data_IF_816849503062
#
_entry.id   IF_816849503062
#
_cell.length_a   1.000
_cell.length_b   1.000
_cell.length_c   1.000
_cell.angle_alpha   90.00
_cell.angle_beta   90.00
_cell.angle_gamma   90.00
#
_symmetry.space_group_name_H-M   'P 1'
#
loop_
_entity.id
_entity.type
_entity.pdbx_description
1 polymer ?
#
# COMPACT_ATOMS: atom_id res chain seq x y z
N UNK A 1 -28.95 -2.31 14.47
CA UNK A 1 -27.85 -2.68 13.16
C UNK A 1 -27.54 -3.70 12.52
N UNK A 2 -27.33 -4.06 11.23
CA UNK A 2 -27.29 -5.34 10.39
C UNK A 2 -25.87 -5.73 10.62
N UNK A 3 -24.99 -4.86 11.17
CA UNK A 3 -23.25 -5.10 11.09
C UNK A 3 -23.04 -5.08 11.88
N UNK A 4 -21.62 -5.85 12.28
CA UNK A 4 -21.21 -6.46 13.16
C UNK A 4 -19.84 -4.78 13.57
N UNK A 5 -18.93 -4.81 14.65
CA UNK A 5 -17.72 -4.02 14.28
C UNK A 5 -16.45 -3.63 13.64
N UNK A 6 -16.55 -4.80 12.79
CA UNK A 6 -15.97 -4.92 11.77
C UNK A 6 -16.40 -5.07 10.50
N UNK A 7 -17.91 -4.68 10.39
CA UNK A 7 -18.95 -4.23 9.10
C UNK A 7 -19.02 -5.23 8.67
N UNK A 8 -18.81 -6.82 9.28
CA UNK A 8 -19.85 -8.09 8.89
C UNK A 8 -21.18 -8.10 9.13
N UNK A 9 -21.82 -8.98 7.87
CA UNK A 9 -23.28 -8.96 7.84
C UNK A 9 -23.65 -9.62 8.98
N UNK A 10 -24.30 -9.94 9.88
CA UNK A 10 -25.03 -10.28 11.28
C UNK A 10 -25.96 -10.51 10.87
N UNK A 11 -26.08 -12.40 10.32
CA UNK A 11 -27.05 -13.08 10.03
C UNK A 11 -26.00 -14.48 10.78
N UNK A 12 -26.91 -14.64 12.33
CA UNK A 12 -26.85 -15.93 12.62
C UNK A 12 -26.41 -17.42 11.55
N UNK A 13 -27.36 -17.29 11.16
CA UNK A 13 -27.66 -18.46 10.33
C UNK A 13 -26.42 -18.80 9.31
N UNK A 14 -25.85 -17.70 9.39
CA UNK A 14 -24.47 -17.37 7.96
C UNK A 14 -23.00 -17.72 9.10
N UNK A 15 -23.76 -17.37 10.49
CA UNK A 15 -21.74 -17.50 10.42
C UNK A 15 -21.16 -18.29 11.33
N UNK A 16 -19.91 -18.13 10.94
CA UNK A 16 -18.80 -19.64 11.32
C UNK A 16 -18.55 -19.21 12.83
N UNK A 17 -17.52 -20.35 13.22
CA UNK A 17 -16.76 -20.03 14.30
C UNK A 17 -16.20 -18.82 14.19
N UNK A 18 -15.82 -18.16 15.33
CA UNK A 18 -14.77 -16.78 15.40
C UNK A 18 -13.19 -17.66 15.51
N UNK A 19 -12.19 -16.74 14.64
CA UNK A 19 -11.03 -17.02 14.02
C UNK A 19 -10.08 -16.03 14.81
N UNK A 20 -10.80 -15.33 15.51
CA UNK A 20 -9.92 -13.50 15.80
C UNK A 20 -9.46 -12.97 14.87
N UNK A 21 -9.28 -13.13 12.98
CA UNK A 21 -8.91 -12.60 12.09
C UNK A 21 -9.92 -12.89 10.92
N UNK A 22 -9.59 -11.94 9.92
CA UNK A 22 -10.10 -12.76 8.59
C UNK A 22 -9.70 -13.50 7.91
N UNK A 23 -10.41 -14.49 6.86
CA UNK A 23 -10.51 -15.41 6.77
C UNK A 23 -11.56 -15.80 5.42
N UNK A 24 -10.98 -16.41 4.40
CA UNK A 24 -11.70 -16.97 3.41
C UNK A 24 -12.69 -18.28 3.36
N UNK A 25 -13.75 -18.38 3.33
CA UNK A 25 -14.93 -19.07 3.07
C UNK A 25 -15.76 -19.06 1.72
N UNK A 26 -16.36 -20.29 1.73
CA UNK A 26 -17.31 -20.12 0.67
C UNK A 26 -19.03 -20.71 1.25
N UNK A 27 -19.64 -19.30 0.74
CA UNK A 27 -20.96 -19.18 1.50
C UNK A 27 -22.14 -19.44 -0.11
N UNK A 28 -22.54 -20.50 0.07
CA UNK A 28 -23.47 -20.80 -1.26
C UNK A 28 -22.60 -21.06 -2.92
N UNK A 29 -21.47 -21.44 -2.06
CA UNK A 29 -20.29 -21.86 -3.10
C UNK A 29 -19.60 -20.73 -3.80
N UNK A 30 -19.68 -19.77 -3.37
CA UNK A 30 -18.97 -18.84 -3.09
C UNK A 30 -18.36 -17.75 -2.68
N UNK A 31 -16.64 -17.63 -3.04
CA UNK A 31 -16.17 -17.40 -2.05
C UNK A 31 -16.05 -15.74 -1.63
N UNK A 32 -16.44 -16.02 0.01
CA UNK A 32 -16.53 -14.84 1.34
C UNK A 32 -15.51 -14.56 1.78
N UNK A 33 -15.32 -13.77 2.44
CA UNK A 33 -14.61 -12.91 3.65
C UNK A 33 -15.75 -13.58 4.48
N UNK A 34 -14.92 -14.07 6.11
CA UNK A 34 -14.85 -13.66 7.07
C UNK A 34 -14.47 -12.76 7.84
N UNK A 35 -14.97 -12.29 8.69
CA UNK A 35 -14.87 -11.40 9.77
C UNK A 35 -14.26 -11.88 11.12
N UNK A 36 -13.41 -10.88 11.83
CA UNK A 36 -12.77 -12.27 13.10
C UNK A 36 -13.83 -12.98 14.08
N UNK A 37 -15.03 -12.16 14.06
CA UNK A 37 -16.65 -12.79 14.82
C UNK A 37 -17.33 -14.41 13.99
N UNK A 38 -17.06 -14.44 12.74
CA UNK A 38 -17.47 -15.29 11.86
C UNK A 38 -18.33 -14.55 10.84
N UNK A 39 -18.49 -13.48 11.50
CA UNK A 39 -20.00 -13.59 9.94
C UNK A 39 -19.59 -13.06 9.02
N UNK A 40 -19.99 -13.34 7.50
CA UNK A 40 -19.87 -13.13 6.57
C UNK A 40 -19.56 -11.33 6.15
N UNK A 41 -18.37 -11.13 5.37
CA UNK A 41 -17.57 -9.86 5.28
C UNK A 41 -17.71 -9.74 3.75
N UNK A 42 -18.67 -8.17 3.29
CA UNK A 42 -18.07 -7.85 2.32
C UNK A 42 -17.20 -6.52 2.09
N UNK A 43 -16.06 -6.57 1.85
CA UNK A 43 -14.89 -5.50 1.08
C UNK A 43 -15.52 -4.34 0.63
N UNK A 44 -15.88 -3.25 1.38
CA UNK A 44 -16.71 -2.12 0.57
C UNK A 44 -15.36 -0.75 0.89
N UNK A 45 -14.47 -0.84 0.06
CA UNK A 45 -13.11 -0.02 0.62
C UNK A 45 -12.74 1.15 -0.36
N UNK A 46 -12.03 1.78 0.58
CA UNK A 46 -11.14 3.04 -0.43
C UNK A 46 -9.85 2.91 -0.33
N UNK A 47 -9.07 3.26 -1.33
CA UNK A 47 -7.52 3.46 -0.89
C UNK A 47 -7.23 4.34 -0.97
N UNK A 48 -5.91 4.95 -0.01
CA UNK A 48 -5.45 5.72 0.04
C UNK A 48 -6.30 6.55 1.33
N UNK A 49 -6.53 6.09 2.29
CA UNK A 49 -7.14 6.62 3.02
C UNK A 49 -6.11 7.24 4.27
N UNK A 50 -6.36 8.62 4.65
CA UNK A 50 -5.41 9.34 5.09
C UNK A 50 -6.54 10.59 6.14
N UNK A 51 -6.17 10.91 7.29
CA UNK A 51 -6.17 11.86 7.89
C UNK A 51 -6.34 13.64 7.33
N UNK A 52 -5.06 13.72 7.39
CA UNK A 52 -3.63 14.51 6.64
C UNK A 52 -2.68 14.17 6.18
N UNK A 53 -2.30 15.20 5.55
CA UNK A 53 -1.28 14.35 5.00
C UNK A 53 -1.19 13.91 3.49
N UNK A 54 -2.44 13.26 2.63
CA UNK A 54 -2.44 12.71 2.06
C UNK A 54 -1.79 12.88 0.53
N UNK A 55 -0.86 13.82 0.51
CA UNK A 55 0.02 14.04 -0.58
C UNK A 55 0.85 15.20 -0.49
N UNK A 56 1.95 15.67 -1.48
CA UNK A 56 2.33 16.93 -1.26
C UNK A 56 2.10 17.29 -3.21
N UNK A 57 1.76 18.50 -3.25
CA UNK A 57 1.96 18.88 -4.36
C UNK A 57 3.52 20.21 -4.39
N UNK A 58 4.10 19.68 -5.81
CA UNK A 58 5.41 20.07 -5.99
C UNK A 58 5.17 21.80 -6.27
N UNK A 59 5.73 22.51 -5.61
CA UNK A 59 6.30 24.14 -5.66
C UNK A 59 7.02 24.55 -6.61
N UNK A 60 8.02 24.07 -6.98
CA UNK A 60 9.31 23.95 -7.35
C UNK A 60 9.02 24.40 -8.84
N UNK A 61 9.50 25.49 -9.40
CA UNK A 61 8.81 25.91 -11.02
C UNK A 61 7.35 25.75 -11.61
N UNK A 62 6.60 25.68 -10.17
CA UNK A 62 5.43 26.45 -10.18
C UNK A 62 4.15 27.25 -9.45
N UNK A 63 5.33 27.64 -9.27
CA UNK A 63 4.62 28.84 -7.99
C UNK A 63 3.84 30.10 -8.46
N UNK A 64 3.91 29.81 -9.77
CA UNK A 64 2.77 31.11 -10.67
C UNK A 64 1.13 30.35 -10.61
N UNK A 65 1.25 29.44 -9.81
CA UNK A 65 0.11 28.63 -10.69
C UNK A 65 -0.62 28.78 -9.10
N UNK A 66 -0.37 29.06 -8.12
CA UNK A 66 -0.72 29.24 -6.60
C UNK A 66 -0.82 30.82 -6.35
N UNK A 67 -2.08 31.28 -5.74
CA UNK A 67 -2.36 32.46 -5.79
C UNK A 67 -1.18 33.25 -4.06
N UNK A 68 -1.60 31.87 -3.13
CA UNK A 68 -1.13 32.37 -1.34
C UNK A 68 -0.94 30.91 -1.20
N UNK A 69 0.58 30.42 -0.69
CA UNK A 69 1.11 29.41 -0.12
C UNK A 69 1.40 29.94 1.55
N UNK A 70 0.56 29.28 2.32
CA UNK A 70 0.84 29.16 3.72
C UNK A 70 2.33 28.58 4.40
N UNK A 71 3.42 29.41 4.28
CA UNK A 71 4.43 28.47 4.33
C UNK A 71 4.99 27.62 6.08
N UNK A 72 3.72 26.96 6.81
CA UNK A 72 3.58 26.55 7.43
C UNK A 72 3.29 25.27 7.36
N UNK A 73 3.24 25.50 5.90
CA UNK A 73 2.79 23.78 5.49
C UNK A 73 3.65 23.30 3.84
N UNK A 74 4.34 24.02 3.90
CA UNK A 74 5.59 23.44 3.02
C UNK A 74 6.43 23.16 3.91
N UNK A 75 7.39 22.32 2.52
CA UNK A 75 8.44 21.27 3.31
C UNK A 75 9.29 20.67 1.91
N UNK A 76 10.47 20.60 1.93
CA UNK A 76 11.35 19.62 0.85
C UNK A 76 11.30 18.19 1.22
N UNK A 77 10.56 17.77 -0.21
CA UNK A 77 10.14 16.59 0.13
C UNK A 77 11.01 15.94 -1.11
N UNK A 78 10.97 14.54 -1.49
CA UNK A 78 11.46 13.88 -2.49
C UNK A 78 10.03 13.15 -3.41
N UNK A 79 9.93 13.98 -4.32
CA UNK A 79 8.65 13.92 -5.32
C UNK A 79 9.35 13.31 -6.97
N UNK A 80 8.85 12.98 -7.37
CA UNK A 80 8.73 12.23 -9.23
C UNK A 80 9.06 13.15 -9.83
N UNK A 81 9.99 13.82 -10.40
CA UNK A 81 10.32 14.63 -11.51
C UNK A 81 9.54 13.92 -12.69
N UNK A 82 8.59 14.43 -13.50
CA UNK A 82 8.62 13.47 -14.79
C UNK A 82 9.78 14.00 -15.36
N UNK A 83 10.06 15.22 -15.90
CA UNK A 83 11.33 15.70 -17.08
C UNK A 83 12.22 14.67 -17.21
N UNK A 84 12.63 14.59 -15.97
CA UNK A 84 14.25 14.19 -15.50
C UNK A 84 14.11 12.11 -15.49
N UNK A 85 12.46 12.02 -15.11
CA UNK A 85 12.47 10.43 -15.02
C UNK A 85 12.96 9.86 -13.55
N UNK A 86 13.25 11.06 -12.78
CA UNK A 86 13.89 10.17 -11.69
C UNK A 86 13.22 11.19 -10.12
N UNK A 87 13.25 10.22 -8.98
CA UNK A 87 13.06 11.41 -7.82
C UNK A 87 13.74 12.21 -7.57
N UNK A 88 13.52 13.27 -7.33
CA UNK A 88 14.30 14.68 -7.14
C UNK A 88 13.89 15.41 -5.73
N UNK A 89 14.57 16.05 -4.98
CA UNK A 89 14.02 17.17 -3.85
C UNK A 89 13.30 18.03 -4.49
N UNK A 90 11.92 18.45 -4.09
CA UNK A 90 11.29 19.73 -4.34
C UNK A 90 10.92 20.48 -3.14
N UNK A 91 10.43 21.72 -3.34
CA UNK A 91 9.47 22.33 -2.24
C UNK A 91 8.18 22.00 -2.67
N UNK A 92 7.20 21.75 -1.75
CA UNK A 92 6.12 21.08 -1.76
C UNK A 92 5.26 21.55 -0.71
N UNK A 93 4.11 21.56 -0.81
CA UNK A 93 2.76 21.96 0.34
C UNK A 93 2.12 20.97 0.20
N UNK A 94 1.05 20.76 1.50
CA UNK A 94 0.27 19.44 1.95
C UNK A 94 -0.71 20.53 1.90
N UNK A 95 -1.44 20.82 0.98
CA UNK A 95 -2.62 21.37 1.09
C UNK A 95 -3.79 20.46 1.72
N UNK A 96 -4.10 19.37 1.80
CA UNK A 96 -5.13 18.28 2.57
C UNK A 96 -4.52 18.42 4.24
N UNK A 97 -3.37 18.95 4.27
CA UNK A 97 -3.06 19.10 6.58
C UNK A 97 -3.18 20.62 6.45
N UNK A 98 -3.20 21.44 5.41
CA UNK A 98 -3.67 22.82 5.66
C UNK A 98 -5.12 22.88 5.79
N UNK A 99 -5.95 22.24 4.97
CA UNK A 99 -7.52 22.47 4.67
C UNK A 99 -8.03 21.60 6.31
N UNK A 100 -7.43 20.66 6.19
CA UNK A 100 -7.73 19.54 7.58
C UNK A 100 -7.52 20.61 8.88
N UNK A 101 -6.38 21.22 9.04
CA UNK A 101 -6.23 22.23 10.12
C UNK A 101 -7.09 23.21 10.15
N UNK A 102 -6.73 23.85 9.12
CA UNK A 102 -7.71 25.08 8.99
C UNK A 102 -9.65 24.77 9.28
N UNK A 103 -10.19 23.61 8.82
CA UNK A 103 -11.26 23.27 8.87
C UNK A 103 -11.86 22.59 10.37
N UNK A 104 -10.66 21.46 10.82
CA UNK A 104 -11.44 21.31 12.46
C UNK A 104 -9.98 21.26 13.62
N UNK A 105 -9.23 22.07 13.20
CA UNK A 105 -7.84 22.54 13.93
C UNK A 105 -6.32 21.66 14.30
N UNK A 106 -6.00 21.83 15.07
CA UNK A 106 -5.56 21.20 15.80
C UNK A 106 -5.60 19.89 16.51
N UNK A 107 -5.46 18.58 15.63
CA UNK A 107 -6.29 16.90 16.41
C UNK A 107 -4.83 16.35 17.19
N UNK A 108 -5.56 15.37 17.70
CA UNK A 108 -4.32 14.28 18.39
C UNK A 108 -4.09 13.26 17.04
N UNK A 109 -3.41 11.77 16.68
CA UNK A 109 -3.62 11.28 16.22
C UNK A 109 -5.15 10.20 16.07
N UNK A 110 -5.29 10.10 17.75
CA UNK A 110 -6.58 9.14 18.48
C UNK A 110 -7.85 10.25 17.60
N UNK A 111 -7.63 11.15 17.72
CA UNK A 111 -9.11 12.20 17.23
C UNK A 111 -9.14 12.25 15.94
N UNK A 112 -8.11 11.97 14.78
CA UNK A 112 -7.82 12.03 13.68
C UNK A 112 -8.30 10.77 12.84
N UNK A 113 -7.96 9.60 13.74
CA UNK A 113 -8.87 8.55 13.73
C UNK A 113 -9.50 8.04 13.78
N UNK A 114 -10.22 8.51 15.04
CA UNK A 114 -11.78 8.74 15.72
C UNK A 114 -12.83 9.51 14.42
N UNK A 115 -12.76 10.40 13.93
CA UNK A 115 -12.73 11.02 12.83
C UNK A 115 -12.83 11.12 11.25
N UNK A 116 -11.98 9.99 11.14
CA UNK A 116 -11.58 9.60 9.76
C UNK A 116 -12.64 7.98 9.85
N UNK A 117 -12.48 7.28 10.53
CA UNK A 117 -13.54 6.40 11.23
C UNK A 117 -14.80 6.36 10.97
N UNK A 118 -15.06 7.52 11.92
CA UNK A 118 -16.83 7.87 11.75
C UNK A 118 -17.26 8.28 10.65
N UNK A 119 -16.27 8.82 9.88
CA UNK A 119 -16.79 9.21 8.04
C UNK A 119 -17.01 8.30 7.02
N UNK A 120 -15.82 7.20 7.28
CA UNK A 120 -15.90 6.11 6.60
C UNK A 120 -17.30 5.60 6.82
N UNK A 121 -17.67 5.16 7.86
CA UNK A 121 -18.96 4.23 8.37
C UNK A 121 -20.06 5.55 8.00
N UNK A 122 -20.38 6.85 7.93
CA UNK A 122 -21.29 7.64 7.66
C UNK A 122 -21.11 6.87 6.73
N UNK A 123 -20.53 6.78 5.44
CA UNK A 123 -20.89 6.99 4.05
C UNK A 123 -20.66 5.32 3.46
N UNK A 124 -20.80 4.60 4.41
CA UNK A 124 -21.00 2.60 4.32
C UNK A 124 -19.63 2.39 3.77
N UNK A 125 -18.64 3.01 4.11
CA UNK A 125 -17.03 2.27 3.74
C UNK A 125 -16.60 1.71 4.90
N UNK A 126 -16.60 0.37 4.90
CA UNK A 126 -16.33 -0.41 5.93
C UNK A 126 -14.63 -0.87 5.58
N UNK A 127 -14.07 -0.31 4.74
CA UNK A 127 -12.47 -1.12 4.94
C UNK A 127 -11.43 0.41 3.95
N UNK A 128 -10.39 0.08 4.50
CA UNK A 128 -8.84 1.45 4.13
C UNK A 128 -8.22 0.16 2.93
N UNK A 129 -8.25 0.36 2.05
CA UNK A 129 -7.48 -0.41 0.54
C UNK A 129 -5.70 0.04 0.80
N UNK A 130 -5.45 -0.50 -0.49
CA UNK A 130 -3.89 -0.32 -0.38
C UNK A 130 -3.22 1.91 -0.40
N UNK A 131 -2.33 1.43 0.22
CA UNK A 131 -1.67 3.31 0.37
C UNK A 131 -2.49 3.76 1.48
N UNK A 132 -3.36 2.84 2.59
CA UNK A 132 -3.68 4.02 3.49
C UNK A 132 -2.74 4.22 4.56
N UNK A 133 -2.96 5.03 5.13
CA UNK A 133 -2.63 4.63 6.60
C UNK A 133 -2.93 3.68 7.29
N UNK A 134 -2.07 2.49 7.17
CA UNK A 134 -2.48 1.12 8.00
C UNK A 134 -2.90 1.67 9.63
N UNK A 135 -1.33 2.34 10.48
CA UNK A 135 -2.13 2.64 11.81
C UNK A 135 -3.16 3.85 12.00
N UNK A 136 -2.98 4.53 11.02
CA UNK A 136 -4.73 5.52 10.92
C UNK A 136 -5.77 4.50 11.38
N UNK A 137 -5.88 3.70 10.40
CA UNK A 137 -7.11 2.60 10.02
C UNK A 137 -7.16 1.70 11.28
N UNK A 138 -6.37 1.34 11.62
CA UNK A 138 -6.23 0.59 12.82
C UNK A 138 -6.84 0.94 14.01
N UNK A 139 -6.17 2.21 14.34
CA UNK A 139 -6.55 3.42 15.49
C UNK A 139 -8.24 3.39 15.26
N UNK A 140 -8.45 3.53 14.12
CA UNK A 140 -9.94 4.13 13.58
C UNK A 140 -10.85 2.58 14.20
N UNK A 141 -10.43 1.51 14.41
CA UNK A 141 -10.97 0.23 14.34
C UNK A 141 -11.92 0.14 12.43
N UNK A 142 -11.04 0.40 11.51
CA UNK A 142 -11.66 -0.22 10.30
C UNK A 142 -10.98 -0.97 9.45
N UNK A 143 -11.11 -2.23 9.21
CA UNK A 143 -10.96 -3.09 8.28
C UNK A 143 -9.75 -2.43 7.74
N UNK A 144 -8.65 -2.85 7.02
CA UNK A 144 -7.66 -2.41 6.36
C UNK A 144 -6.74 -3.44 5.50
N UNK A 145 -5.98 -3.02 4.82
CA UNK A 145 -5.00 -4.26 4.14
C UNK A 145 -3.50 -3.28 4.26
N UNK A 146 -2.52 -4.47 4.49
CA UNK A 146 -1.02 -3.99 4.46
C UNK A 146 -0.40 -3.70 3.87
N UNK A 147 0.22 -2.59 3.22
CA UNK A 147 1.06 -3.23 1.87
C UNK A 147 2.90 -3.56 2.03
N UNK A 148 3.41 -4.40 1.86
CA UNK A 148 4.71 -4.90 1.73
C UNK A 148 5.26 -5.08 0.31
N UNK A 149 5.95 -3.97 0.25
CA UNK A 149 7.61 -4.41 -0.76
C UNK A 149 7.61 -5.89 -0.92
N UNK A 150 8.25 -6.46 -2.09
CA UNK A 150 9.39 -7.46 -1.78
C UNK A 150 10.83 -7.22 -1.44
N UNK A 151 11.32 -8.12 -1.09
CA UNK A 151 12.77 -7.83 -0.93
C UNK A 151 13.53 -7.50 -1.76
N UNK A 152 14.14 -6.79 -2.27
CA UNK A 152 15.03 -6.90 -3.34
C UNK A 152 16.63 -6.66 -3.23
N UNK A 153 17.09 -7.56 -3.07
CA UNK A 153 17.96 -8.51 -3.21
C UNK A 153 19.37 -7.92 -4.41
N UNK A 154 18.88 -7.62 -5.47
CA UNK A 154 19.73 -7.41 -6.86
C UNK A 154 18.80 -6.80 -8.05
N UNK A 155 19.40 -6.25 -8.90
CA UNK A 155 18.33 -5.99 -10.18
C UNK A 155 19.29 -6.61 -11.14
N UNK A 156 18.31 -7.19 -12.04
CA UNK A 156 18.80 -7.51 -13.40
C UNK A 156 19.72 -6.20 -13.64
N UNK A 157 20.79 -6.35 -14.46
CA UNK A 157 21.45 -5.93 -14.98
C UNK A 157 22.59 -6.32 -16.22
N UNK A 158 21.60 -6.66 -17.22
CA UNK A 158 22.06 -7.47 -18.21
C UNK A 158 23.38 -6.75 -18.79
N UNK A 159 24.48 -7.72 -19.53
CA UNK A 159 25.70 -6.57 -20.39
C UNK A 159 25.24 -6.07 -21.28
N UNK A 160 23.98 -6.69 -22.64
CA UNK A 160 23.72 -5.71 -23.27
C UNK A 160 22.59 -4.96 -22.80
N UNK A 161 23.11 -3.71 -23.34
CA UNK A 161 22.48 -2.49 -23.61
C UNK A 161 21.06 -2.28 -23.97
N UNK A 162 20.85 -3.13 -24.94
CA UNK A 162 19.96 -3.47 -25.52
C UNK A 162 18.64 -4.42 -25.01
N UNK A 163 18.98 -4.78 -23.95
CA UNK A 163 17.77 -5.51 -23.06
C UNK A 163 17.64 -4.40 -22.25
N UNK A 164 17.70 -3.07 -22.09
CA UNK A 164 17.19 -2.41 -21.08
C UNK A 164 15.82 -2.61 -20.75
N UNK A 165 15.46 -3.17 -19.56
CA UNK A 165 14.08 -3.39 -19.34
C UNK A 165 13.67 -1.84 -18.67
N UNK A 166 12.65 -1.95 -19.51
CA UNK A 166 12.16 -0.26 -19.92
C UNK A 166 11.10 -0.45 -18.37
N UNK A 167 11.19 -0.50 -17.12
CA UNK A 167 10.76 -0.58 -16.13
C UNK A 167 10.35 0.81 -15.69
N UNK A 168 9.32 0.85 -15.76
CA UNK A 168 8.78 2.18 -15.50
C UNK A 168 8.42 2.65 -14.15
N UNK A 169 8.23 2.03 -13.31
CA UNK A 169 8.12 2.39 -11.99
C UNK A 169 8.85 1.96 -11.00
N UNK A 170 8.65 0.72 -11.18
CA UNK A 170 9.92 -0.09 -10.24
C UNK A 170 10.91 -1.10 -11.00
N UNK A 171 12.46 -1.24 -10.16
CA UNK A 171 12.81 -2.32 -11.00
C UNK A 171 12.24 -3.96 -10.65
N UNK A 172 12.53 -4.76 -11.80
CA UNK A 172 11.69 -5.88 -11.44
C UNK A 172 12.62 -6.89 -10.07
N UNK A 173 11.76 -7.25 -9.43
CA UNK A 173 12.27 -8.14 -8.11
C UNK A 173 13.41 -9.54 -8.61
N UNK A 174 14.11 -9.71 -8.45
CA UNK A 174 15.11 -11.12 -8.47
C UNK A 174 15.01 -12.16 -7.42
N UNK A 175 13.66 -12.84 -7.67
CA UNK A 175 13.33 -13.49 -6.55
C UNK A 175 13.93 -15.10 -6.75
N UNK A 176 14.99 -15.25 -7.85
CA UNK A 176 15.69 -16.54 -8.16
C UNK A 176 17.39 -16.04 -6.72
N UNK A 177 17.13 -14.80 -6.20
CA UNK A 177 18.73 -14.22 -5.79
C UNK A 177 17.98 -15.23 -4.23
N UNK A 178 19.10 -15.69 -3.77
CA UNK A 178 19.50 -16.80 -2.17
C UNK A 178 18.93 -16.00 -1.17
N UNK A 179 19.00 -14.78 -0.98
CA UNK A 179 18.28 -14.13 -0.05
C UNK A 179 17.35 -13.41 -0.38
N UNK A 180 16.28 -13.41 -1.54
CA UNK A 180 15.03 -13.18 -1.68
C UNK A 180 14.21 -13.50 -0.47
N UNK A 181 14.03 -14.54 0.10
CA UNK A 181 13.39 -15.26 0.68
C UNK A 181 13.21 -14.38 2.07
N UNK A 182 14.72 -14.53 2.81
CA UNK A 182 14.90 -13.96 3.91
C UNK A 182 14.73 -12.89 4.10
N UNK A 183 15.04 -12.16 3.05
CA UNK A 183 14.85 -10.94 3.03
C UNK A 183 13.35 -9.80 3.19
N UNK A 184 12.34 -10.99 2.14
CA UNK A 184 11.21 -10.74 2.51
C UNK A 184 10.16 -11.36 3.31
N UNK A 185 11.07 -12.22 4.34
CA UNK A 185 10.17 -12.80 5.03
C UNK A 185 10.43 -11.42 6.57
N UNK A 186 11.92 -10.72 6.53
CA UNK A 186 12.02 -9.76 7.23
C UNK A 186 11.67 -8.05 6.91
N UNK A 187 11.11 -8.24 5.81
CA UNK A 187 10.07 -7.16 5.64
C UNK A 187 8.60 -7.02 6.32
N UNK A 188 8.20 -8.80 5.83
CA UNK A 188 6.99 -9.14 6.59
C UNK A 188 6.79 -8.76 7.73
N UNK A 189 7.87 -9.10 8.26
CA UNK A 189 8.30 -9.30 9.96
C UNK A 189 8.51 -7.88 10.60
N UNK A 190 8.74 -7.09 9.74
CA UNK A 190 8.73 -5.62 9.93
C UNK A 190 7.17 -4.76 10.33
N UNK A 191 6.53 -5.45 9.75
CA UNK A 191 5.09 -5.12 9.72
C UNK A 191 3.99 -6.32 10.37
N UNK A 192 4.68 -7.36 11.24
CA UNK A 192 3.96 -8.06 12.36
C UNK A 192 2.91 -7.50 12.86
N UNK A 193 2.92 -6.46 13.89
CA UNK A 193 2.01 -5.58 14.60
C UNK A 193 0.49 -5.21 13.84
N UNK A 194 1.12 -5.06 12.20
CA UNK A 194 -0.21 -4.62 11.64
C UNK A 194 -1.04 -5.31 11.35
N UNK A 195 -0.14 -6.86 10.84
CA UNK A 195 -0.22 -7.74 10.01
C UNK A 195 -1.28 -8.75 11.10
N UNK A 196 -0.71 -8.83 12.25
CA UNK A 196 -1.41 -9.38 13.08
C UNK A 196 -2.81 -8.61 13.81
N UNK A 197 -2.78 -7.67 13.54
CA UNK A 197 -4.25 -7.11 13.96
C UNK A 197 -5.57 -7.19 13.65
N UNK A 198 -6.53 -7.89 14.38
CA UNK A 198 -8.10 -8.33 13.92
C UNK A 198 -8.50 -7.65 12.60
N UNK A 199 -8.16 -6.20 12.39
CA UNK A 199 -8.42 -5.51 11.65
C UNK A 199 -7.76 -5.36 10.56
N UNK A 200 -6.86 -6.75 10.26
CA UNK A 200 -5.98 -6.63 9.36
C UNK A 200 -6.99 -7.72 8.08
N UNK A 201 -7.01 -7.46 7.18
CA UNK A 201 -8.39 -7.85 5.59
C UNK A 201 -6.71 -9.02 5.00
N UNK A 202 -6.04 -8.42 4.78
CA UNK A 202 -4.68 -8.93 4.42
C UNK A 202 -3.63 -8.33 3.68
N UNK A 203 -2.74 -8.98 2.94
CA UNK A 203 -1.55 -8.43 2.97
C UNK A 203 -1.10 -8.38 1.27
N UNK A 204 -0.94 -7.22 0.55
CA UNK A 204 -0.72 -6.46 -0.38
C UNK A 204 1.04 -6.92 -0.81
N UNK A 205 1.44 -7.73 -1.43
CA UNK A 205 3.01 -7.39 -2.28
C UNK A 205 2.81 -6.54 -3.42
N UNK A 206 4.19 -6.02 -3.19
CA UNK A 206 4.73 -5.37 -4.35
C UNK A 206 3.54 -4.50 -5.00
N UNK A 207 3.78 -3.63 -5.84
CA UNK A 207 2.54 -2.68 -6.58
C UNK A 207 3.39 -2.66 -8.07
N UNK A 208 2.61 -2.72 -9.07
CA UNK A 208 2.61 -2.63 -10.79
C UNK A 208 3.81 -3.32 -11.07
N UNK A 209 4.19 -4.80 -10.93
CA UNK A 209 5.51 -5.13 -10.97
C UNK A 209 5.66 -4.92 -12.80
N UNK A 210 6.85 -4.70 -13.01
CA UNK A 210 6.68 -4.54 -14.58
C UNK A 210 6.27 -5.69 -15.24
N UNK A 211 5.30 -6.22 -15.52
CA UNK A 211 4.94 -7.69 -16.29
C UNK A 211 4.95 -7.22 -17.86
N UNK A 212 4.51 -5.76 -17.81
CA UNK A 212 4.49 -5.02 -19.48
C UNK A 212 6.03 -6.19 -20.96
N UNK A 213 6.90 -6.13 -19.84
CA UNK A 213 7.83 -6.56 -21.16
C UNK A 213 7.68 -7.32 -21.59
N UNK A 214 8.02 -7.48 -23.15
CA UNK A 214 7.72 -8.36 -23.66
C UNK A 214 7.76 -10.11 -23.51
N UNK A 215 6.94 -10.44 -23.61
CA UNK A 215 7.26 -12.18 -23.25
C UNK A 215 9.05 -12.54 -23.64
N UNK A 216 9.10 -13.53 -22.40
CA UNK A 216 10.79 -13.87 -22.21
C UNK A 216 11.75 -12.43 -22.01
N UNK A 217 11.37 -11.32 -21.98
CA UNK A 217 12.49 -10.39 -21.51
C UNK A 217 13.27 -10.27 -20.53
N UNK A 218 12.76 -10.78 -19.54
CA UNK A 218 13.12 -10.88 -17.99
C UNK A 218 14.04 -12.50 -18.24
N UNK A 219 13.83 -13.70 -18.51
CA UNK A 219 14.42 -14.92 -19.43
C UNK A 219 15.37 -14.39 -19.97
N UNK A 220 15.40 -13.39 -20.95
CA UNK A 220 16.54 -13.25 -22.08
C UNK A 220 17.80 -12.10 -20.87
N UNK A 221 17.02 -11.23 -20.15
CA UNK A 221 17.72 -10.41 -19.44
C UNK A 221 18.38 -11.08 -18.55
N UNK A 222 18.05 -12.11 -17.53
CA UNK A 222 18.64 -12.92 -16.96
C UNK A 222 19.89 -14.00 -17.47
N UNK A 223 19.83 -14.54 -18.63
CA UNK A 223 20.72 -15.12 -19.07
C UNK A 223 21.89 -14.41 -19.79
N UNK A 224 21.64 -12.82 -20.05
CA UNK A 224 22.64 -11.89 -20.53
C UNK A 224 23.18 -10.88 -19.43
N UNK A 225 23.29 -11.34 -18.25
CA UNK A 225 23.60 -10.93 -17.55
C UNK A 225 25.00 -11.85 -17.33
N UNK A 226 26.21 -10.97 -16.28
CA UNK A 226 27.52 -11.73 -16.01
C UNK A 226 26.70 -13.09 -15.44
N UNK A 227 27.97 -13.98 -15.80
CA UNK A 227 28.13 -15.22 -14.89
C UNK A 227 27.91 -15.61 -13.72
N UNK A 228 28.99 -14.14 -12.90
CA UNK A 228 28.72 -14.38 -11.57
C UNK A 228 28.01 -13.90 -10.73
N UNK A 229 26.21 -13.37 -11.59
CA UNK A 229 25.17 -12.77 -11.37
C UNK A 229 24.80 -14.25 -10.35
N UNK A 230 24.05 -14.15 -8.82
CA UNK A 230 23.68 -15.48 -8.19
C UNK A 230 22.64 -15.64 -8.72
N UNK A 231 21.51 -14.62 -9.37
CA UNK A 231 20.18 -14.95 -10.14
C UNK A 231 20.47 -15.53 -11.48
N UNK A 232 21.31 -15.53 -11.85
CA UNK A 232 21.82 -16.38 -13.57
C UNK A 232 22.35 -17.75 -12.89
N UNK A 233 22.84 -17.88 -11.97
CA UNK A 233 23.58 -19.18 -12.02
C UNK A 233 22.50 -20.21 -11.35
N UNK A 234 21.09 -19.37 -10.80
CA UNK A 234 20.23 -20.42 -10.13
C UNK A 234 19.53 -20.34 -11.75
N UNK A 235 18.72 -19.65 -12.01
CA UNK A 235 18.10 -19.51 -13.68
C UNK A 235 18.68 -20.63 -14.76
N UNK A 236 19.84 -20.96 -14.62
CA UNK A 236 20.49 -21.91 -15.45
C UNK A 236 20.58 -23.35 -14.78
#
# INVERSE_FOLDING_TARGET
>A
ADYDKFGGYKNDSLKAAATGRFTLDKIGGKWTFRDPDGYPFWSWGIDCVGADGAGATALTGREKYFEKIDPAYVSKTRLYDVKKGKHAQAEAVDFSRRNFAKKYGKRTFGQKAEFTGNRLRAWGINSAGAWSDEKLAREAQIPFTVFVGSARCEYLAPDNPKLKLDLYWTKFPVYLHPDFKKNTIKSVLGKSELINSPYCIGVFVDNELPWQAKAGLIGRALLSCPASQPSKIEFS
#
